data_IF_331979957538
#
_entry.id   IF_331979957538
#
_cell.length_a   1.000
_cell.length_b   1.000
_cell.length_c   1.000
_cell.angle_alpha   90.00
_cell.angle_beta   90.00
_cell.angle_gamma   90.00
#
_symmetry.space_group_name_H-M   'P 1'
#
loop_
_entity.id
_entity.type
_entity.pdbx_description
1 polymer ?
#
# COMPACT_ATOMS: atom_id res chain seq x y z
N UNK A 1 -51.85 58.12 -18.71
CA UNK A 1 -52.91 58.38 -18.13
C UNK A 1 -53.32 58.45 -16.32
N UNK A 2 -53.79 59.42 -15.86
CA UNK A 2 -55.53 59.32 -15.51
C UNK A 2 -55.80 58.39 -14.53
N UNK A 3 -55.42 59.10 -12.87
CA UNK A 3 -56.54 59.57 -12.22
C UNK A 3 -57.85 58.60 -12.05
N UNK A 4 -58.89 58.51 -11.03
CA UNK A 4 -58.83 59.07 -9.97
C UNK A 4 -59.90 58.12 -8.79
N UNK A 5 -60.41 58.79 -7.89
CA UNK A 5 -61.95 58.60 -7.51
C UNK A 5 -61.12 56.79 -6.03
N UNK A 6 -62.05 56.93 -5.20
CA UNK A 6 -62.70 57.82 -4.10
C UNK A 6 -62.75 57.42 -3.11
N UNK A 7 -62.61 58.69 -1.91
CA UNK A 7 -62.96 58.22 -0.37
C UNK A 7 -64.83 57.86 -0.66
N UNK A 8 -64.94 57.27 0.12
CA UNK A 8 -66.34 57.36 1.32
C UNK A 8 -66.28 56.69 2.53
N UNK A 9 -66.53 57.84 3.40
CA UNK A 9 -66.47 57.45 4.32
C UNK A 9 -68.25 57.08 4.76
N UNK A 10 -68.75 56.21 5.83
CA UNK A 10 -69.97 56.15 6.04
C UNK A 10 -70.42 55.05 7.61
N UNK A 11 -69.76 55.83 8.71
CA UNK A 11 -70.92 55.81 10.11
C UNK A 11 -71.48 54.32 10.05
N UNK A 12 -71.68 52.97 10.83
CA UNK A 12 -73.21 52.90 11.30
C UNK A 12 -72.18 52.21 12.59
N UNK A 13 -74.04 53.21 13.27
CA UNK A 13 -73.07 52.65 14.54
C UNK A 13 -74.55 51.94 14.66
N UNK A 14 -74.83 50.36 15.83
CA UNK A 14 -75.99 49.73 15.50
C UNK A 14 -75.83 48.15 16.15
N UNK A 15 -75.88 48.27 17.96
CA UNK A 15 -76.58 47.19 17.92
C UNK A 15 -75.56 45.64 18.44
N UNK A 16 -75.66 45.72 19.86
CA UNK A 16 -75.20 44.83 20.63
C UNK A 16 -76.58 43.50 20.28
N UNK A 17 -76.49 42.27 20.03
CA UNK A 17 -77.48 41.04 20.46
C UNK A 17 -76.39 40.00 20.60
N UNK A 18 -76.71 39.35 22.00
CA UNK A 18 -76.14 38.31 22.64
C UNK A 18 -76.38 36.59 21.45
N UNK A 19 -75.21 36.27 21.16
CA UNK A 19 -75.60 35.16 20.97
C UNK A 19 -74.19 33.85 21.93
N UNK A 20 -74.67 33.60 23.23
CA UNK A 20 -74.30 32.44 24.21
C UNK A 20 -74.36 31.43 23.27
N UNK A 21 -73.30 30.91 22.43
CA UNK A 21 -72.97 29.87 21.36
C UNK A 21 -72.13 29.21 22.31
N UNK A 22 -72.46 28.16 23.34
CA UNK A 22 -72.11 27.23 23.54
C UNK A 22 -69.97 26.92 22.56
N UNK A 23 -69.29 27.93 23.43
CA UNK A 23 -67.63 26.88 22.91
C UNK A 23 -67.65 25.34 23.84
N UNK A 24 -67.58 24.84 22.98
CA UNK A 24 -67.67 23.15 23.20
C UNK A 24 -66.35 23.51 23.37
N UNK A 25 -65.52 23.29 24.55
CA UNK A 25 -63.78 22.86 25.52
C UNK A 25 -64.34 21.58 24.51
N UNK A 26 -63.30 21.44 23.20
CA UNK A 26 -62.82 20.34 22.78
C UNK A 26 -61.69 19.87 23.73
N UNK A 27 -61.74 18.69 24.75
CA UNK A 27 -60.26 18.62 25.44
C UNK A 27 -59.65 18.59 24.47
N UNK A 28 -58.41 18.97 24.83
CA UNK A 28 -56.88 18.88 23.82
C UNK A 28 -56.75 17.79 24.10
N UNK A 29 -56.75 16.62 23.22
CA UNK A 29 -55.83 15.23 23.40
C UNK A 29 -54.57 15.67 23.24
N UNK A 30 -54.38 15.35 24.56
CA UNK A 30 -52.82 15.43 24.83
C UNK A 30 -52.01 14.63 23.67
N UNK A 31 -51.50 14.95 22.70
CA UNK A 31 -50.52 14.51 21.33
C UNK A 31 -49.91 13.34 22.31
N UNK A 32 -50.04 12.35 22.83
CA UNK A 32 -48.89 11.28 23.26
C UNK A 32 -47.58 11.07 22.45
N UNK A 33 -46.56 11.99 23.35
CA UNK A 33 -45.33 12.24 22.89
C UNK A 33 -44.79 10.93 22.91
N UNK A 34 -44.11 10.49 21.33
CA UNK A 34 -43.05 9.50 21.64
C UNK A 34 -41.82 9.40 21.86
N UNK A 35 -41.69 8.53 23.00
CA UNK A 35 -40.37 8.35 23.87
C UNK A 35 -39.24 7.98 23.14
N UNK A 36 -38.20 8.78 23.49
CA UNK A 36 -36.58 9.02 22.77
C UNK A 36 -35.74 8.02 23.43
N UNK A 37 -35.74 6.91 21.95
CA UNK A 37 -35.11 5.61 22.25
C UNK A 37 -33.30 5.84 22.87
N UNK A 38 -33.02 5.02 23.74
CA UNK A 38 -31.23 5.61 24.18
C UNK A 38 -30.85 4.33 23.71
N UNK A 39 -29.46 4.55 22.82
CA UNK A 39 -28.16 3.68 22.68
C UNK A 39 -27.59 3.11 23.73
N UNK A 40 -27.64 2.16 24.52
CA UNK A 40 -26.84 1.54 25.79
C UNK A 40 -25.21 0.87 24.86
N UNK A 41 -25.22 -0.14 23.77
CA UNK A 41 -24.03 -0.31 23.38
C UNK A 41 -23.71 0.45 22.11
N UNK A 42 -22.76 1.09 21.99
CA UNK A 42 -21.54 1.49 20.51
C UNK A 42 -20.07 1.25 21.00
N UNK A 43 -19.71 0.43 19.81
CA UNK A 43 -18.22 0.79 19.88
C UNK A 43 -17.33 1.60 20.05
N UNK A 44 -16.21 1.98 20.52
CA UNK A 44 -15.41 2.85 20.44
C UNK A 44 -14.76 3.28 19.04
N UNK A 45 -14.31 1.76 18.01
CA UNK A 45 -13.52 1.38 17.36
C UNK A 45 -14.14 0.93 16.67
N UNK A 46 -14.20 1.04 14.80
CA UNK A 46 -15.40 0.53 14.39
C UNK A 46 -14.14 0.19 12.80
N UNK A 47 -14.41 -1.58 12.47
CA UNK A 47 -13.45 -1.99 11.85
C UNK A 47 -14.17 -2.63 10.69
N UNK A 48 -14.71 -1.77 9.13
CA UNK A 48 -15.66 -2.14 8.53
C UNK A 48 -15.32 -3.84 7.73
N UNK A 49 -14.15 -4.32 7.57
CA UNK A 49 -13.45 -4.95 7.19
C UNK A 49 -13.59 -6.34 7.59
N UNK A 50 -13.52 -6.13 9.24
CA UNK A 50 -12.91 -6.93 9.98
C UNK A 50 -14.34 -7.37 11.03
N UNK A 51 -15.11 -6.75 11.06
CA UNK A 51 -16.33 -6.80 12.05
C UNK A 51 -17.89 -6.22 11.23
N UNK A 52 -18.36 -6.78 12.40
CA UNK A 52 -20.10 -6.27 12.00
C UNK A 52 -20.47 -4.89 12.80
N UNK A 53 -21.01 -4.19 12.28
CA UNK A 53 -21.15 -2.87 13.60
C UNK A 53 -22.76 -3.41 14.10
N UNK A 54 -22.32 -3.60 15.60
CA UNK A 54 -23.47 -3.84 16.43
C UNK A 54 -23.69 -2.65 17.32
N UNK A 55 -25.10 -2.32 17.13
CA UNK A 55 -25.54 -0.96 18.35
C UNK A 55 -26.78 -1.71 19.08
N UNK A 56 -27.04 -1.40 20.45
CA UNK A 56 -27.97 -2.06 20.49
C UNK A 56 -28.62 -0.75 21.75
N UNK A 57 -29.57 -0.85 22.09
CA UNK A 57 -30.38 0.17 23.05
C UNK A 57 -32.34 -0.27 22.88
N UNK A 58 -32.41 0.58 24.00
CA UNK A 58 -33.84 0.81 24.43
C UNK A 58 -35.04 1.40 23.30
N UNK A 59 -35.99 1.60 23.18
CA UNK A 59 -37.01 1.67 22.61
C UNK A 59 -38.69 1.81 22.96
N UNK A 60 -39.84 2.49 22.79
CA UNK A 60 -41.01 1.97 22.82
C UNK A 60 -41.13 0.72 22.25
N UNK A 61 -41.78 -0.45 22.72
CA UNK A 61 -41.96 -1.69 22.41
C UNK A 61 -42.87 -1.37 21.23
N UNK A 62 -42.12 -2.25 19.84
CA UNK A 62 -43.37 -2.44 18.95
C UNK A 62 -42.73 -1.33 18.15
N UNK A 63 -41.80 -0.59 18.39
CA UNK A 63 -41.70 0.69 17.13
C UNK A 63 -40.59 0.61 16.29
N UNK A 64 -40.29 1.03 15.22
CA UNK A 64 -39.22 1.35 14.45
C UNK A 64 -38.70 2.23 15.21
N UNK A 65 -36.99 1.91 15.11
CA UNK A 65 -35.85 2.70 15.65
C UNK A 65 -35.20 2.75 14.35
N UNK A 66 -34.84 4.58 13.78
CA UNK A 66 -34.08 4.87 12.86
C UNK A 66 -33.26 5.03 13.22
N UNK A 67 -31.86 4.55 12.66
CA UNK A 67 -30.42 4.50 12.79
C UNK A 67 -29.88 5.66 11.76
N UNK A 68 -29.35 6.59 12.25
CA UNK A 68 -28.54 7.62 11.33
C UNK A 68 -26.96 7.64 11.48
N UNK A 69 -26.15 7.75 11.26
CA UNK A 69 -24.48 7.80 10.79
C UNK A 69 -24.31 9.27 9.80
N UNK A 70 -23.55 10.17 10.54
CA UNK A 70 -23.58 10.90 10.27
C UNK A 70 -21.88 11.56 10.27
N UNK A 71 -20.95 11.37 9.60
CA UNK A 71 -19.59 12.16 9.38
C UNK A 71 -19.95 13.77 8.62
N UNK A 72 -18.80 14.57 9.43
CA UNK A 72 -18.45 16.16 8.67
C UNK A 72 -18.61 15.72 7.11
N UNK A 73 -18.88 16.59 6.53
CA UNK A 73 -18.44 16.71 4.85
C UNK A 73 -19.40 15.14 4.41
N UNK A 74 -19.71 14.61 4.51
CA UNK A 74 -20.22 13.18 3.93
C UNK A 74 -21.59 13.40 4.40
N UNK A 75 -22.28 12.63 3.04
CA UNK A 75 -23.90 12.38 3.22
C UNK A 75 -24.61 11.30 4.45
N UNK A 76 -25.56 11.72 5.03
CA UNK A 76 -25.76 10.92 6.17
C UNK A 76 -26.67 9.81 5.91
N UNK A 77 -26.12 8.17 6.20
CA UNK A 77 -26.70 7.22 5.67
C UNK A 77 -27.61 6.36 6.89
N UNK A 78 -28.76 6.10 6.68
CA UNK A 78 -30.18 5.79 7.84
C UNK A 78 -30.40 4.43 7.57
N UNK A 79 -30.33 3.85 8.61
CA UNK A 79 -30.95 2.43 8.83
C UNK A 79 -32.43 2.59 9.76
N UNK A 80 -32.63 1.11 10.01
CA UNK A 80 -33.79 0.91 10.41
C UNK A 80 -33.93 -0.24 11.19
N UNK A 81 -34.20 -0.71 12.75
CA UNK A 81 -34.25 -1.43 13.54
C UNK A 81 -35.41 -1.34 13.94
N UNK A 82 -36.37 -2.79 14.28
CA UNK A 82 -37.46 -2.72 14.84
C UNK A 82 -37.27 -2.82 16.85
N UNK A 83 -37.79 -2.31 17.36
CA UNK A 83 -37.90 -2.94 18.76
C UNK A 83 -39.33 -4.34 18.88
N UNK A 84 -38.23 -5.05 20.02
CA UNK A 84 -39.26 -5.94 20.43
C UNK A 84 -40.38 -5.78 21.11
N UNK A 85 -40.92 -6.80 22.14
CA UNK A 85 -42.10 -6.52 22.57
C UNK A 85 -41.85 -6.05 24.13
N UNK A 86 -39.98 -5.91 24.40
CA UNK A 86 -39.62 -5.02 25.82
C UNK A 86 -39.15 -4.04 25.32
N UNK A 87 -38.65 -3.66 23.37
CA UNK A 87 -38.61 -2.46 23.65
C UNK A 87 -37.32 -2.37 23.20
N UNK A 88 -36.33 -3.62 23.12
CA UNK A 88 -34.72 -3.57 23.03
C UNK A 88 -35.06 -3.49 21.40
N UNK A 89 -34.06 -3.51 21.22
CA UNK A 89 -33.66 -2.98 19.65
C UNK A 89 -31.99 -3.40 19.33
N UNK A 90 -31.57 -3.87 18.20
CA UNK A 90 -30.50 -4.59 17.79
C UNK A 90 -30.13 -3.98 16.20
N UNK A 91 -29.13 -3.29 16.11
CA UNK A 91 -28.34 -2.89 14.38
C UNK A 91 -27.43 -4.15 14.73
N UNK A 92 -27.24 -5.15 13.55
CA UNK A 92 -25.94 -5.61 13.45
C UNK A 92 -25.53 -6.13 11.50
N UNK A 93 -24.97 -5.03 11.21
CA UNK A 93 -24.49 -4.96 9.85
C UNK A 93 -23.05 -4.68 9.84
N UNK A 94 -22.94 -4.70 8.01
CA UNK A 94 -21.40 -4.68 7.80
C UNK A 94 -21.69 -3.49 6.75
N UNK A 95 -21.64 -1.97 7.34
CA UNK A 95 -21.46 -0.93 6.90
C UNK A 95 -20.27 -0.42 6.44
N UNK A 96 -19.91 0.01 5.36
CA UNK A 96 -18.92 0.08 4.65
C UNK A 96 -18.46 1.97 4.86
N UNK A 97 -17.98 2.15 6.04
CA UNK A 97 -18.03 3.64 6.65
C UNK A 97 -17.05 3.77 6.37
N UNK A 98 -16.42 4.83 5.73
CA UNK A 98 -15.36 5.51 5.26
C UNK A 98 -14.43 5.84 6.68
N UNK A 99 -13.12 6.15 6.91
CA UNK A 99 -12.41 6.26 8.53
C UNK A 99 -12.87 7.78 8.43
N UNK A 100 -12.56 7.90 9.68
CA UNK A 100 -12.38 8.86 10.96
C UNK A 100 -13.88 8.91 11.79
N UNK A 101 -14.21 9.60 12.25
CA UNK A 101 -15.01 9.99 13.37
C UNK A 101 -16.45 10.11 12.89
N UNK A 102 -17.30 9.28 13.50
CA UNK A 102 -19.02 8.93 12.97
C UNK A 102 -19.80 9.40 14.46
N UNK A 103 -20.20 10.31 13.78
CA UNK A 103 -21.84 10.52 14.87
C UNK A 103 -22.92 9.33 14.83
N UNK A 104 -23.27 8.49 15.20
CA UNK A 104 -24.88 7.46 15.81
C UNK A 104 -25.94 8.38 16.30
N UNK A 105 -27.12 8.98 15.78
CA UNK A 105 -28.03 9.12 16.77
C UNK A 105 -29.36 8.18 16.28
N UNK A 106 -29.96 8.21 17.00
CA UNK A 106 -31.25 7.13 16.65
C UNK A 106 -32.67 7.92 17.28
N UNK A 107 -33.72 7.77 16.56
CA UNK A 107 -35.27 8.06 17.36
C UNK A 107 -36.26 7.08 16.50
N UNK A 108 -37.63 7.30 17.45
CA UNK A 108 -38.59 6.17 17.15
C UNK A 108 -39.42 6.68 16.29
N UNK A 109 -39.81 5.55 15.63
CA UNK A 109 -40.85 5.80 14.42
C UNK A 109 -42.51 4.92 14.94
N UNK A 110 -43.66 5.38 14.80
CA UNK A 110 -44.24 3.99 15.11
C UNK A 110 -44.83 3.55 14.41
N UNK A 111 -44.70 1.82 14.41
CA UNK A 111 -45.02 1.64 13.28
C UNK A 111 -46.45 1.27 12.66
N UNK A 112 -47.22 2.17 13.58
CA UNK A 112 -48.79 1.77 12.82
C UNK A 112 -48.85 3.53 12.28
N UNK A 113 -48.55 4.22 12.73
CA UNK A 113 -48.47 5.86 11.91
C UNK A 113 -47.35 6.60 12.10
N UNK A 114 -46.30 6.15 10.72
CA UNK A 114 -45.28 6.97 10.56
C UNK A 114 -45.05 8.39 10.78
N UNK A 115 -46.62 9.24 10.65
CA UNK A 115 -46.24 10.41 10.93
C UNK A 115 -45.56 10.49 12.26
N UNK A 116 -45.87 9.73 13.73
CA UNK A 116 -45.31 10.29 14.64
C UNK A 116 -44.21 9.78 14.85
N UNK A 117 -43.36 10.35 15.18
CA UNK A 117 -41.63 10.27 15.42
C UNK A 117 -41.30 11.24 16.63
N UNK A 118 -40.71 10.28 17.10
CA UNK A 118 -39.62 10.73 18.30
C UNK A 118 -38.39 12.02 18.06
N UNK A 119 -38.28 12.83 18.89
CA UNK A 119 -37.04 13.39 18.73
C UNK A 119 -35.51 12.67 18.57
N UNK A 120 -34.64 13.16 18.11
CA UNK A 120 -33.33 11.99 18.04
C UNK A 120 -32.25 11.93 19.62
N UNK A 121 -32.13 10.91 19.38
CA UNK A 121 -31.19 10.98 20.87
C UNK A 121 -29.86 11.61 21.10
N UNK A 122 -29.47 11.40 22.41
CA UNK A 122 -28.20 12.16 21.81
C UNK A 122 -27.08 11.33 21.25
N UNK A 123 -26.16 12.28 21.07
CA UNK A 123 -25.11 11.78 20.23
C UNK A 123 -23.95 10.91 20.67
N UNK A 124 -23.86 9.81 19.82
CA UNK A 124 -22.33 9.10 20.33
C UNK A 124 -21.70 8.90 19.05
N UNK A 125 -20.34 8.84 19.07
CA UNK A 125 -19.41 9.20 18.50
C UNK A 125 -18.30 8.14 18.65
N UNK A 126 -17.82 7.24 17.47
CA UNK A 126 -16.87 5.96 17.16
C UNK A 126 -16.29 6.86 16.31
N UNK A 127 -15.20 5.66 16.06
CA UNK A 127 -13.96 5.94 15.20
C UNK A 127 -13.89 4.70 14.61
N UNK A 128 -14.12 5.21 12.65
CA UNK A 128 -13.78 4.11 11.56
C UNK A 128 -12.21 4.15 11.20
N UNK A 129 -11.72 2.88 11.32
CA UNK A 129 -10.61 2.50 10.53
C UNK A 129 -10.29 1.44 9.56
N UNK A 130 -10.17 1.78 8.74
CA UNK A 130 -10.36 1.38 7.35
C UNK A 130 -9.16 0.61 7.53
N UNK A 131 -9.24 -0.56 7.26
CA UNK A 131 -8.10 -1.72 7.24
C UNK A 131 -7.15 -2.11 5.57
N UNK A 132 -8.34 -1.71 4.76
CA UNK A 132 -8.12 -2.06 3.23
C UNK A 132 -9.07 -1.26 2.85
N UNK A 133 -9.03 -2.29 0.96
CA UNK A 133 -9.82 -1.55 0.40
C UNK A 133 -10.85 -2.87 -0.75
N UNK A 134 -11.80 -2.50 -1.09
CA UNK A 134 -12.57 -3.49 -1.51
C UNK A 134 -12.92 -3.28 -3.11
N UNK A 135 -12.36 -3.79 -3.89
CA UNK A 135 -12.35 -3.93 -5.67
C UNK A 135 -13.26 -5.29 -6.14
N UNK A 136 -14.08 -4.69 -6.78
CA UNK A 136 -14.82 -5.60 -7.84
C UNK A 136 -15.58 -6.73 -6.39
N UNK A 137 -15.82 -6.30 -5.46
CA UNK A 137 -16.53 -7.17 -4.30
C UNK A 137 -15.76 -8.03 -3.44
N UNK A 138 -14.21 -7.79 -4.04
CA UNK A 138 -13.12 -8.63 -2.85
C UNK A 138 -12.39 -7.42 -2.10
N UNK A 139 -12.30 -7.50 -0.96
CA UNK A 139 -11.74 -7.22 0.52
C UNK A 139 -10.29 -7.23 0.36
N UNK A 140 -9.38 -6.06 -0.20
CA UNK A 140 -7.90 -6.46 0.40
C UNK A 140 -7.22 -5.95 1.30
N UNK A 141 -6.90 -6.42 2.61
CA UNK A 141 -6.46 -5.50 3.40
C UNK A 141 -4.91 -5.17 3.24
N UNK A 142 -4.50 -3.87 3.95
CA UNK A 142 -3.02 -3.19 3.53
C UNK A 142 -1.80 -4.52 3.71
N UNK A 143 -2.45 -4.99 5.14
CA UNK A 143 -0.95 -5.77 5.45
C UNK A 143 -0.89 -7.16 4.76
N UNK A 144 -1.55 -7.73 3.77
CA UNK A 144 -1.68 -8.88 2.51
C UNK A 144 -1.04 -8.09 1.57
N UNK A 145 -1.82 -6.50 1.00
CA UNK A 145 -1.01 -5.75 -0.11
C UNK A 145 0.81 -5.90 0.31
N UNK A 146 0.90 -5.18 1.26
CA UNK A 146 2.19 -4.90 2.05
C UNK A 146 2.92 -5.96 1.99
N UNK A 147 2.63 -6.79 2.40
CA UNK A 147 3.35 -8.24 1.85
C UNK A 147 3.95 -9.34 0.81
N UNK A 148 2.94 -8.74 -0.04
CA UNK A 148 2.92 -9.07 -1.84
C UNK A 148 3.75 -8.40 -1.77
N UNK A 149 3.86 -7.32 -1.76
CA UNK A 149 5.01 -6.16 -2.39
C UNK A 149 6.74 -6.26 -1.54
N UNK A 150 6.46 -6.62 -0.47
CA UNK A 150 7.86 -7.11 0.04
C UNK A 150 8.70 -8.25 -0.66
N UNK A 151 7.68 -9.43 -0.46
CA UNK A 151 8.36 -10.72 -1.60
C UNK A 151 8.38 -10.42 -2.97
N UNK A 152 7.90 -9.43 -3.16
CA UNK A 152 7.75 -8.84 -4.79
C UNK A 152 9.48 -7.99 -4.87
N UNK A 153 9.97 -7.56 -3.83
CA UNK A 153 10.68 -6.88 -3.78
C UNK A 153 12.11 -7.74 -3.52
N UNK A 154 11.86 -8.63 -2.70
CA UNK A 154 12.98 -9.97 -2.09
C UNK A 154 13.25 -10.52 -3.36
N UNK A 155 12.07 -10.72 -4.16
CA UNK A 155 12.52 -11.70 -5.21
C UNK A 155 13.32 -11.18 -6.37
N UNK A 156 12.65 -9.74 -6.73
CA UNK A 156 13.41 -8.65 -7.44
C UNK A 156 15.01 -8.66 -6.85
N UNK A 157 15.75 -8.07 -5.97
CA UNK A 157 16.80 -8.12 -5.43
C UNK A 157 17.90 -9.28 -5.31
N UNK A 158 16.79 -10.97 -5.30
CA UNK A 158 17.78 -12.10 -5.82
C UNK A 158 18.17 -12.52 -6.87
N UNK A 159 16.98 -12.24 -7.92
CA UNK A 159 17.47 -11.60 -9.43
C UNK A 159 18.77 -11.48 -10.30
N UNK A 160 18.66 -9.71 -9.17
CA UNK A 160 19.82 -9.02 -9.07
C UNK A 160 20.97 -9.79 -8.97
N UNK A 161 20.51 -10.32 -7.76
CA UNK A 161 22.18 -11.00 -6.86
C UNK A 161 22.72 -12.34 -8.10
N UNK A 162 21.68 -13.18 -8.51
CA UNK A 162 21.93 -14.14 -9.17
C UNK A 162 22.61 -13.75 -10.51
N UNK A 163 21.93 -12.99 -11.35
CA UNK A 163 22.63 -12.37 -12.83
C UNK A 163 23.81 -11.65 -12.01
N UNK A 164 24.06 -10.62 -11.25
CA UNK A 164 25.19 -10.33 -11.00
C UNK A 164 26.69 -11.70 -10.60
N UNK A 165 26.13 -12.65 -9.99
CA UNK A 165 27.20 -13.37 -10.01
C UNK A 165 26.93 -14.32 -11.13
N UNK A 166 26.03 -14.57 -11.82
CA UNK A 166 26.23 -15.15 -12.99
C UNK A 166 26.92 -14.73 -14.30
N UNK A 167 27.06 -13.73 -14.68
CA UNK A 167 27.86 -12.77 -15.02
C UNK A 167 28.92 -12.49 -15.00
N UNK A 168 29.56 -12.30 -13.60
CA UNK A 168 30.77 -12.35 -12.89
C UNK A 168 31.45 -13.96 -13.12
N UNK A 169 30.81 -15.07 -13.07
CA UNK A 169 31.31 -16.19 -13.08
C UNK A 169 32.15 -16.13 -14.60
N UNK A 170 31.10 -16.05 -15.35
CA UNK A 170 31.54 -15.68 -16.99
C UNK A 170 32.03 -15.16 -17.66
N UNK A 171 32.61 -13.84 -16.88
CA UNK A 171 33.80 -12.87 -17.22
C UNK A 171 34.87 -13.60 -16.84
N UNK A 172 35.20 -13.90 -15.45
CA UNK A 172 35.75 -14.81 -14.38
C UNK A 172 35.94 -15.92 -15.65
N UNK A 173 35.59 -16.82 -16.10
CA UNK A 173 36.11 -18.06 -17.12
C UNK A 173 35.98 -17.54 -18.68
N UNK A 174 35.90 -16.26 -19.35
CA UNK A 174 36.45 -16.13 -20.35
C UNK A 174 37.69 -15.57 -20.18
N UNK A 175 37.89 -14.49 -19.13
CA UNK A 175 39.23 -13.90 -18.68
C UNK A 175 40.44 -15.00 -18.50
N UNK A 176 39.60 -15.92 -17.85
CA UNK A 176 41.16 -17.21 -17.56
C UNK A 176 41.58 -17.87 -18.77
N UNK A 177 40.30 -18.27 -20.24
CA UNK A 177 40.28 -18.34 -20.96
C UNK A 177 41.58 -17.54 -21.70
N UNK A 178 41.45 -16.22 -22.08
CA UNK A 178 41.94 -15.28 -23.27
C UNK A 178 43.49 -15.46 -22.28
N UNK A 179 43.60 -15.36 -20.79
CA UNK A 179 45.03 -14.97 -20.06
C UNK A 179 45.82 -16.70 -20.67
N UNK A 180 45.00 -17.82 -20.33
CA UNK A 180 45.71 -19.30 -20.62
C UNK A 180 46.61 -18.79 -22.12
N UNK A 181 45.72 -18.95 -23.21
CA UNK A 181 45.93 -18.93 -24.61
C UNK A 181 47.09 -18.09 -24.97
N UNK A 182 47.01 -16.81 -24.71
CA UNK A 182 48.08 -15.56 -24.52
C UNK A 182 49.12 -15.65 -23.65
N UNK A 183 49.36 -16.93 -22.58
CA UNK A 183 50.85 -17.90 -21.78
C UNK A 183 51.14 -18.77 -22.51
N UNK A 184 50.14 -19.55 -23.39
CA UNK A 184 50.68 -20.24 -24.43
C UNK A 184 51.36 -19.83 -25.33
N UNK A 185 50.81 -18.62 -26.30
CA UNK A 185 51.54 -17.97 -27.24
C UNK A 185 53.18 -17.32 -26.92
N UNK A 186 52.90 -16.65 -25.94
CA UNK A 186 54.14 -16.41 -25.26
C UNK A 186 55.31 -17.24 -25.33
N UNK A 187 55.02 -18.78 -24.35
CA UNK A 187 55.71 -19.70 -23.98
C UNK A 187 56.22 -20.22 -25.70
N UNK A 188 55.34 -20.51 -26.32
CA UNK A 188 55.74 -21.09 -28.03
C UNK A 188 57.01 -20.41 -28.70
N UNK A 189 56.68 -18.33 -28.51
CA UNK A 189 57.21 -17.78 -28.97
C UNK A 189 59.22 -17.53 -28.87
N UNK A 190 58.80 -17.73 -27.16
CA UNK A 190 60.18 -17.65 -26.54
C UNK A 190 60.75 -18.98 -26.57
N UNK A 191 59.75 -20.58 -26.99
CA UNK A 191 60.34 -21.68 -27.48
C UNK A 191 61.52 -21.38 -28.35
N UNK A 192 60.78 -20.59 -29.29
CA UNK A 192 61.09 -21.00 -30.83
C UNK A 192 62.58 -19.24 -30.76
N UNK A 193 62.40 -18.89 -29.83
CA UNK A 193 63.51 -17.74 -30.00
C UNK A 193 64.73 -18.07 -29.75
N UNK A 194 64.94 -18.79 -28.60
CA UNK A 194 65.42 -20.00 -28.00
C UNK A 194 65.88 -21.18 -28.63
N UNK A 195 65.14 -21.80 -29.28
CA UNK A 195 65.93 -22.91 -30.33
C UNK A 195 66.72 -21.95 -31.07
N UNK A 196 66.44 -20.96 -32.11
CA UNK A 196 67.02 -20.52 -33.13
C UNK A 196 68.16 -19.34 -32.62
N UNK A 197 68.75 -18.95 -31.29
CA UNK A 197 69.58 -19.07 -30.40
C UNK A 197 70.24 -19.89 -30.45
N UNK A 198 70.09 -20.73 -29.86
CA UNK A 198 70.99 -22.24 -29.29
C UNK A 198 71.47 -22.71 -30.98
N UNK A 199 70.70 -22.62 -32.17
CA UNK A 199 71.24 -22.92 -33.52
C UNK A 199 72.36 -22.50 -34.05
N UNK A 200 71.70 -20.70 -33.68
CA UNK A 200 73.01 -20.07 -34.16
C UNK A 200 74.60 -20.09 -33.23
N UNK A 201 74.54 -20.41 -32.02
CA UNK A 201 75.07 -20.55 -31.13
C UNK A 201 76.24 -21.50 -31.58
N UNK A 202 75.59 -22.83 -32.00
CA UNK A 202 76.00 -24.40 -32.20
C UNK A 202 76.81 -24.04 -33.97
N UNK A 203 76.29 -23.26 -34.52
CA UNK A 203 76.81 -22.74 -35.61
C UNK A 203 78.14 -21.90 -35.70
N UNK A 204 77.99 -20.84 -34.61
CA UNK A 204 79.38 -20.41 -33.96
C UNK A 204 80.51 -21.35 -33.92
N UNK A 205 79.90 -22.37 -32.60
CA UNK A 205 80.97 -23.27 -32.00
C UNK A 205 81.70 -24.45 -33.39
N UNK A 206 80.60 -24.41 -34.53
CA UNK A 206 81.40 -25.17 -35.71
C UNK A 206 82.58 -24.54 -36.13
N UNK A 207 82.88 -23.18 -35.93
CA UNK A 207 83.84 -22.24 -37.07
C UNK A 207 85.23 -22.95 -35.94
N UNK A 208 86.74 -23.39 -36.26
CA UNK A 208 87.20 -23.46 -35.55
C UNK A 208 88.18 -22.86 -35.27
N UNK A 209 88.31 -21.55 -35.40
CA UNK A 209 89.25 -20.13 -34.98
C UNK A 209 88.20 -18.62 -34.10
N UNK A 210 87.57 -19.97 -33.22
CA UNK A 210 86.30 -18.41 -32.41
C UNK A 210 87.85 -17.50 -31.84
N UNK A 211 86.94 -16.04 -31.93
CA UNK A 211 87.64 -15.37 -31.07
C UNK A 211 87.66 -15.53 -29.45
N UNK A 212 88.14 -15.04 -28.40
CA UNK A 212 88.24 -15.04 -26.78
C UNK A 212 87.14 -14.22 -26.98
N UNK A 213 86.90 -13.08 -27.43
CA UNK A 213 85.33 -12.16 -27.33
C UNK A 213 83.86 -12.71 -27.90
N UNK A 214 84.38 -13.85 -28.65
CA UNK A 214 83.26 -13.99 -29.35
C UNK A 214 82.75 -15.48 -28.04
N UNK A 215 83.87 -16.17 -27.84
CA UNK A 215 83.47 -17.24 -26.71
C UNK A 215 82.77 -16.42 -25.41
N UNK A 216 83.10 -15.05 -25.42
CA UNK A 216 82.83 -14.40 -24.06
C UNK A 216 80.90 -13.54 -24.32
N UNK A 217 80.97 -13.16 -25.52
CA UNK A 217 79.55 -13.18 -26.28
C UNK A 217 79.06 -14.33 -26.00
N UNK A 218 79.15 -15.93 -26.58
CA UNK A 218 77.93 -16.54 -26.32
C UNK A 218 77.81 -17.00 -24.57
N UNK A 219 78.87 -17.07 -24.47
CA UNK A 219 78.37 -17.63 -22.84
C UNK A 219 77.75 -16.51 -22.58
N UNK A 220 77.77 -14.73 -22.49
CA UNK A 220 76.76 -13.78 -21.77
C UNK A 220 75.41 -13.82 -22.36
N UNK A 221 75.07 -14.69 -23.59
CA UNK A 221 74.13 -14.81 -24.02
C UNK A 221 73.23 -15.96 -23.51
N UNK A 222 74.09 -17.03 -23.47
CA UNK A 222 73.28 -17.96 -23.06
C UNK A 222 72.79 -18.31 -21.57
N UNK A 223 73.57 -17.01 -20.14
CA UNK A 223 73.32 -16.73 -19.18
C UNK A 223 71.85 -15.49 -19.44
N UNK A 224 71.86 -14.73 -20.59
CA UNK A 224 70.78 -13.79 -20.37
C UNK A 224 69.74 -14.88 -20.87
N UNK A 225 69.57 -15.68 -21.72
CA UNK A 225 68.36 -16.69 -22.10
C UNK A 225 68.13 -17.45 -20.70
N UNK A 226 68.61 -17.76 -19.79
CA UNK A 226 68.54 -18.38 -18.50
C UNK A 226 67.81 -17.64 -18.01
N UNK A 227 68.03 -16.66 -17.39
CA UNK A 227 67.41 -15.63 -16.84
C UNK A 227 66.20 -15.02 -17.32
N UNK A 228 66.16 -14.52 -18.31
CA UNK A 228 64.62 -14.48 -19.49
C UNK A 228 63.67 -15.75 -19.00
N UNK A 229 64.45 -16.70 -19.45
CA UNK A 229 63.68 -17.63 -18.91
C UNK A 229 62.86 -18.12 -17.86
N UNK A 230 63.85 -18.14 -16.40
CA UNK A 230 63.63 -18.02 -15.21
C UNK A 230 62.14 -16.90 -14.76
N UNK A 231 62.47 -15.69 -14.76
CA UNK A 231 61.69 -14.52 -14.99
C UNK A 231 59.95 -14.79 -15.80
N UNK A 232 60.35 -15.27 -16.70
CA UNK A 232 59.33 -15.49 -17.81
C UNK A 232 58.50 -16.56 -16.93
N UNK A 233 58.92 -17.66 -16.29
CA UNK A 233 58.00 -18.67 -15.57
C UNK A 233 57.71 -17.94 -14.32
N UNK A 234 58.18 -17.43 -13.94
CA UNK A 234 57.72 -16.63 -13.05
C UNK A 234 56.43 -15.70 -12.71
N UNK A 235 56.61 -14.98 -13.83
CA UNK A 235 55.20 -13.98 -14.54
C UNK A 235 54.36 -14.36 -14.74
N UNK A 236 54.45 -15.70 -15.07
CA UNK A 236 53.56 -16.47 -15.92
C UNK A 236 52.49 -16.95 -14.45
N UNK A 237 53.34 -17.78 -13.75
CA UNK A 237 52.55 -18.00 -12.41
C UNK A 237 52.55 -17.45 -11.45
N UNK A 238 52.99 -15.62 -11.55
CA UNK A 238 51.96 -14.75 -10.57
C UNK A 238 51.11 -14.27 -11.54
N UNK A 239 50.81 -14.54 -12.53
CA UNK A 239 49.83 -14.13 -13.18
C UNK A 239 48.66 -15.44 -12.80
N UNK A 240 48.65 -16.42 -12.97
CA UNK A 240 47.92 -17.55 -13.21
C UNK A 240 47.04 -17.70 -11.67
N UNK A 241 48.15 -17.40 -10.24
CA UNK A 241 47.84 -16.87 -9.29
C UNK A 241 46.88 -15.88 -8.67
N UNK A 242 46.67 -14.93 -9.56
CA UNK A 242 45.96 -13.68 -9.85
C UNK A 242 44.47 -13.65 -9.97
N UNK A 243 44.14 -14.68 -11.09
CA UNK A 243 43.36 -14.93 -11.74
C UNK A 243 41.56 -15.35 -11.01
#
# INVERSE_FOLDING_TARGET
>A
MKSLHKNITLLSLGLIFGLGGLFRFLPATAAEEVPVPVIAVNPDVYYPLDEVLYLEGNAAPNFIVQVRFQKQGAKPINFSAKSDSRGEWVLAEKIPLGSGDWEVRVRAVDAQDKEKVSEWSNQRVFKVIVTGITVGGVNIKFAGLTSVIIILLLSGLFIIIYFKNRVRRLKEALLSKEVGEAQESVREGFNQLRQNLLDELQLLESRKDLSKEELVRKEQALRNLEGLEHNLHKEIKDIEEKI
#
